data_IF_389378251690
#
_entry.id   IF_389378251690
#
_cell.length_a   1.000
_cell.length_b   1.000
_cell.length_c   1.000
_cell.angle_alpha   90.00
_cell.angle_beta   90.00
_cell.angle_gamma   90.00
#
_symmetry.space_group_name_H-M   'P 1'
#
loop_
_entity.id
_entity.type
_entity.pdbx_description
1 polymer ?
#
# COMPACT_ATOMS: atom_id res chain seq x y z
N UNK A 1 -4.09 5.07 -4.80
CA UNK A 1 -5.25 3.98 -5.32
C UNK A 1 -6.50 4.46 -4.94
N UNK A 2 -7.23 4.58 -6.18
CA UNK A 2 -8.51 5.56 -6.09
C UNK A 2 -9.64 4.38 -4.78
N UNK A 3 -9.54 3.74 -4.15
CA UNK A 3 -10.34 3.01 -3.46
C UNK A 3 -9.99 3.34 -1.95
N UNK A 4 -9.08 3.90 -1.76
CA UNK A 4 -8.99 4.41 -0.47
C UNK A 4 -8.55 5.85 -0.51
N UNK A 5 -8.84 6.58 -2.03
CA UNK A 5 -8.62 7.93 -2.31
C UNK A 5 -10.15 7.98 -1.89
N UNK A 6 -11.33 7.60 -1.73
CA UNK A 6 -12.76 7.25 -1.88
C UNK A 6 -13.10 7.68 -0.09
N UNK A 7 -11.89 6.76 0.29
CA UNK A 7 -11.89 6.69 2.44
C UNK A 7 -11.54 8.18 2.65
N UNK A 8 -11.16 8.77 2.45
CA UNK A 8 -10.08 9.97 2.48
C UNK A 8 -8.42 10.15 2.47
N UNK A 9 -8.14 8.34 2.16
CA UNK A 9 -7.02 8.09 2.34
C UNK A 9 -6.17 9.51 1.04
N UNK A 10 -4.92 9.86 1.81
CA UNK A 10 -3.45 9.86 0.81
C UNK A 10 -2.51 8.46 0.48
N UNK A 11 -2.19 8.34 -0.63
CA UNK A 11 -1.25 7.62 -1.10
C UNK A 11 -0.01 7.87 -1.70
N UNK A 12 0.69 7.08 -1.91
CA UNK A 12 2.32 6.61 -2.38
C UNK A 12 2.33 5.47 -3.10
N UNK A 13 3.20 5.28 -4.51
CA UNK A 13 3.67 4.74 -5.31
C UNK A 13 5.37 4.07 -4.91
N UNK A 14 4.85 2.57 -4.61
CA UNK A 14 6.80 2.44 -4.70
C UNK A 14 7.32 3.24 -3.67
N UNK A 15 6.33 2.77 -2.35
CA UNK A 15 7.09 3.50 -0.67
C UNK A 15 8.48 2.59 -0.28
N UNK A 16 9.45 2.87 -0.16
CA UNK A 16 10.57 1.80 0.31
C UNK A 16 10.50 2.36 1.51
N UNK A 17 10.66 1.05 2.64
CA UNK A 17 10.78 0.43 3.74
C UNK A 17 11.99 0.94 4.59
N UNK A 18 11.82 0.83 5.60
CA UNK A 18 13.23 0.72 6.54
C UNK A 18 13.91 -0.61 6.01
N UNK A 19 13.39 -1.75 5.77
CA UNK A 19 13.59 -2.79 5.58
C UNK A 19 13.96 -3.24 4.22
N UNK A 20 14.45 -2.15 3.62
CA UNK A 20 14.65 -2.13 2.50
C UNK A 20 13.44 -2.52 1.30
N UNK A 21 12.73 -3.52 1.68
CA UNK A 21 11.26 -3.62 1.35
C UNK A 21 10.33 -2.35 0.28
N UNK A 22 10.30 -2.27 -0.89
CA UNK A 22 9.67 -1.39 -1.43
C UNK A 22 7.84 -1.77 -1.77
N UNK A 23 6.98 -1.38 -0.74
CA UNK A 23 5.37 -1.43 -1.04
C UNK A 23 5.07 -0.53 -2.40
N UNK A 24 4.00 -1.65 -2.78
CA UNK A 24 3.63 -0.87 -3.99
C UNK A 24 2.87 0.07 -4.04
N UNK A 25 1.86 0.67 -2.82
CA UNK A 25 1.33 1.49 -2.32
C UNK A 25 1.17 1.91 -1.20
N UNK A 26 1.63 2.44 -0.69
CA UNK A 26 1.44 2.96 0.88
C UNK A 26 0.30 4.33 1.09
N UNK A 27 -0.80 3.86 1.78
CA UNK A 27 -2.28 4.37 2.14
C UNK A 27 -1.70 5.36 3.80
N UNK A 28 -1.97 6.38 3.50
CA UNK A 28 -2.32 7.20 4.64
C UNK A 28 -3.46 7.77 5.45
N UNK A 29 -4.43 7.39 6.38
CA UNK A 29 -5.71 7.84 6.64
C UNK A 29 -5.64 8.81 7.24
N UNK A 30 -6.93 9.65 7.64
CA UNK A 30 -6.95 11.17 8.16
C UNK A 30 -6.54 10.87 9.51
N UNK A 31 -6.71 9.57 10.23
CA UNK A 31 -6.38 10.01 11.74
C UNK A 31 -5.20 9.12 11.57
N UNK A 32 -3.90 8.84 10.87
CA UNK A 32 -2.81 8.31 11.20
C UNK A 32 -2.79 6.81 10.93
N UNK A 33 -3.74 6.28 10.09
CA UNK A 33 -3.44 4.73 9.97
C UNK A 33 -2.79 4.65 8.58
N UNK A 34 -2.34 3.06 8.64
CA UNK A 34 -1.38 3.28 7.57
C UNK A 34 -1.32 1.68 7.17
N UNK A 35 -1.99 1.94 5.83
CA UNK A 35 -2.12 0.83 5.00
C UNK A 35 -1.41 0.54 3.57
N UNK A 36 -0.70 -0.73 3.50
CA UNK A 36 -0.06 -1.27 2.75
C UNK A 36 -0.98 -2.17 1.38
N UNK A 37 -0.61 -1.74 0.42
CA UNK A 37 -1.38 -2.75 -0.68
C UNK A 37 -0.63 -3.45 -1.95
N UNK A 38 -0.24 -4.17 -2.01
CA UNK A 38 0.52 -5.50 -2.42
C UNK A 38 -0.43 -5.31 -4.18
N UNK A 39 0.57 -5.44 -5.54
CA UNK A 39 -0.50 -5.09 -6.41
C UNK A 39 -0.30 -6.59 -6.76
N UNK A 40 -0.72 -7.69 -7.34
CA UNK A 40 -0.45 -8.69 -7.90
C UNK A 40 -1.26 -9.11 -9.27
N UNK A 41 -0.86 -9.04 -10.67
CA UNK A 41 -0.57 -9.32 -11.65
C UNK A 41 -1.29 -10.67 -12.17
N UNK A 42 -0.76 -11.66 -11.53
CA UNK A 42 -0.92 -13.52 -11.94
C UNK A 42 -0.74 -14.21 -10.82
N UNK A 43 -1.18 -15.54 -10.72
CA UNK A 43 -0.91 -16.27 -9.68
C UNK A 43 0.73 -16.52 -9.60
N UNK A 44 1.47 -16.61 -10.79
CA UNK A 44 2.62 -16.64 -10.80
C UNK A 44 3.53 -15.71 -10.24
N UNK A 45 2.68 -14.58 -10.73
CA UNK A 45 3.77 -13.20 -10.05
C UNK A 45 3.61 -13.21 -8.37
N UNK A 46 2.36 -13.62 -7.92
CA UNK A 46 1.97 -14.27 -6.24
C UNK A 46 2.96 -15.14 -5.83
N UNK A 47 3.33 -16.08 -6.56
CA UNK A 47 3.59 -17.36 -5.64
C UNK A 47 5.17 -17.05 -6.13
N UNK A 48 5.53 -16.22 -6.75
CA UNK A 48 7.22 -15.77 -6.85
C UNK A 48 7.80 -15.08 -6.07
N UNK A 49 6.94 -14.29 -5.22
CA UNK A 49 7.01 -13.54 -4.05
C UNK A 49 6.19 -14.01 -2.79
N UNK A 50 6.88 -15.03 -1.95
CA UNK A 50 5.88 -15.20 -0.78
C UNK A 50 6.62 -13.92 0.58
N UNK A 51 7.60 -12.97 0.49
CA UNK A 51 7.75 -12.48 1.40
C UNK A 51 6.91 -10.77 2.20
N UNK A 52 5.97 -10.97 2.03
CA UNK A 52 4.79 -10.09 1.95
C UNK A 52 4.61 -10.26 3.25
N UNK A 53 4.73 -11.56 4.04
CA UNK A 53 4.77 -10.41 5.95
C UNK A 53 5.72 -9.44 6.39
N UNK A 54 6.83 -10.20 5.67
CA UNK A 54 8.05 -8.51 5.68
C UNK A 54 7.26 -7.14 5.98
N UNK A 55 6.61 -6.66 5.21
CA UNK A 55 5.47 -5.64 4.81
C UNK A 55 4.56 -5.34 6.51
N UNK A 56 4.37 -6.47 7.26
CA UNK A 56 3.34 -6.53 8.26
C UNK A 56 3.50 -5.44 9.39
N UNK A 57 5.32 -5.74 9.83
CA UNK A 57 5.62 -4.43 10.36
C UNK A 57 5.32 -3.04 10.46
N UNK A 58 5.29 -2.43 9.16
CA UNK A 58 4.94 -1.50 8.74
C UNK A 58 3.78 -0.56 8.57
N UNK A 59 2.51 -1.36 8.81
CA UNK A 59 1.09 -1.16 8.54
C UNK A 59 0.33 -1.30 9.33
N UNK A 60 -0.96 -0.85 9.60
CA UNK A 60 -2.13 -1.14 10.42
C UNK A 60 -2.88 -2.28 9.25
N UNK A 61 -2.82 -2.65 8.49
CA UNK A 61 -3.76 -3.59 7.39
C UNK A 61 -2.93 -3.28 6.54
N UNK A 62 -3.20 -4.69 5.77
CA UNK A 62 -2.11 -5.36 4.56
C UNK A 62 -3.11 -5.90 3.81
N UNK A 63 -3.16 -5.18 2.73
CA UNK A 63 -4.10 -5.91 1.50
C UNK A 63 -3.49 -6.31 0.32
N UNK A 64 -4.16 -7.26 -0.53
CA UNK A 64 -3.75 -7.76 -2.01
C UNK A 64 -4.67 -6.61 -3.08
N UNK A 65 -4.43 -6.43 -4.47
CA UNK A 65 -5.06 -5.97 -5.06
C UNK A 65 -4.90 -6.70 -6.04
N UNK A 66 -5.76 -7.57 -7.05
CA UNK A 66 -6.01 -8.59 -7.97
C UNK A 66 -6.89 -8.16 -8.76
N UNK A 67 -6.88 -8.87 -10.12
CA UNK A 67 -7.69 -8.48 -10.69
C UNK A 67 -8.97 -9.51 -10.91
N UNK A 68 -10.45 -9.52 -11.32
CA UNK A 68 -11.47 -10.59 -11.11
C UNK A 68 -11.14 -11.48 -11.12
N UNK A 69 -10.35 -12.14 -12.12
CA UNK A 69 -10.14 -13.36 -12.74
C UNK A 69 -9.23 -14.19 -11.48
N UNK A 70 -8.63 -13.30 -10.75
CA UNK A 70 -7.44 -14.40 -9.82
C UNK A 70 -8.30 -15.29 -9.02
N UNK A 71 -7.87 -15.88 -8.48
CA UNK A 71 -8.34 -17.16 -7.60
C UNK A 71 -7.76 -16.74 -6.21
N UNK A 72 -9.16 -16.34 -5.47
CA UNK A 72 -9.27 -15.88 -4.35
C UNK A 72 -9.03 -16.41 -3.10
N UNK A 73 -9.52 -17.15 -3.16
CA UNK A 73 -8.89 -18.85 -2.03
C UNK A 73 -7.19 -18.62 -1.98
N UNK A 74 -6.33 -18.33 -2.89
CA UNK A 74 -5.14 -18.20 -2.87
C UNK A 74 -4.70 -17.41 -2.05
N UNK A 75 -5.39 -15.79 -2.07
CA UNK A 75 -4.84 -14.78 -0.87
C UNK A 75 -5.15 -15.51 0.47
N UNK A 76 -3.93 -15.23 1.08
CA UNK A 76 -4.28 -15.80 3.04
C UNK A 76 -5.14 -14.41 3.60
N UNK A 77 -5.80 -15.54 5.07
CA UNK A 77 -6.91 -14.77 5.24
C UNK A 77 -6.40 -13.25 6.26
N UNK A 78 -5.33 -13.28 6.59
CA UNK A 78 -4.62 -12.37 7.24
C UNK A 78 -4.82 -10.92 6.64
N UNK A 79 -4.58 -11.14 5.10
CA UNK A 79 -4.63 -10.22 4.40
C UNK A 79 -6.07 -9.70 3.95
N UNK A 80 -6.14 -8.22 3.64
CA UNK A 80 -6.99 -7.94 3.09
C UNK A 80 -7.59 -8.16 1.34
N UNK A 81 -8.63 -8.22 1.09
CA UNK A 81 -8.33 -8.32 -0.46
C UNK A 81 -9.51 -7.20 -1.34
N UNK A 82 -8.46 -6.85 -2.55
CA UNK A 82 -8.98 -5.56 -3.37
C UNK A 82 -9.19 -6.54 -4.77
N UNK A 83 -10.63 -6.37 -5.62
CA UNK A 83 -10.36 -6.85 -6.56
C UNK A 83 -10.52 -5.31 -7.66
N UNK A 84 -9.22 -5.16 -8.57
CA UNK A 84 -8.84 -3.73 -8.86
C UNK A 84 -9.11 -4.26 -10.41
N UNK A 85 -9.78 -2.84 -11.47
CA UNK A 85 -10.12 -2.52 -12.66
C UNK A 85 -9.23 -1.56 -13.23
N UNK A 86 -9.49 -1.24 -14.42
CA UNK A 86 -9.34 0.32 -14.91
C UNK A 86 -9.75 1.10 -14.29
N UNK A 87 -11.06 0.87 -13.79
CA UNK A 87 -11.76 2.23 -13.55
C UNK A 87 -11.46 2.09 -12.19
N UNK A 88 -10.83 1.50 -11.16
CA UNK A 88 -11.13 1.58 -9.47
C UNK A 88 -10.86 -0.05 -9.04
N UNK A 89 -11.19 0.34 -7.57
CA UNK A 89 -11.47 -1.22 -7.41
C UNK A 89 -12.04 -1.51 -5.70
N UNK A 90 -12.40 -2.50 -5.56
CA UNK A 90 -13.46 -2.86 -4.56
C UNK A 90 -12.62 -3.34 -3.25
N UNK A 91 -12.95 -3.33 -1.99
CA UNK A 91 -12.43 -4.12 -1.25
C UNK A 91 -13.66 -5.07 -0.81
N UNK A 92 -13.29 -6.68 -0.95
CA UNK A 92 -14.10 -7.90 -1.00
C UNK A 92 -14.03 -8.40 0.59
N UNK A 93 -12.75 -8.29 1.04
CA UNK A 93 -12.34 -8.95 2.55
C UNK A 93 -11.70 -7.96 2.97
N UNK A 94 -11.82 -7.45 4.48
CA UNK A 94 -10.84 -6.16 5.28
C UNK A 94 -9.89 -7.63 5.78
N UNK A 95 -8.23 -7.00 6.07
CA UNK A 95 -7.84 -7.80 6.88
C UNK A 95 -7.60 -7.61 8.20
N UNK A 96 -7.02 -8.37 8.48
CA UNK A 96 -6.43 -8.38 9.73
C UNK A 96 -6.20 -6.71 10.54
N UNK A 97 -6.72 -6.00 11.53
CA UNK A 97 -5.84 -4.95 11.88
C UNK A 97 -4.90 -5.03 13.17
N UNK A 98 -4.08 -5.30 12.82
CA UNK A 98 -2.62 -4.91 13.66
C UNK A 98 -2.47 -3.65 14.08
N UNK A 99 -2.74 -2.74 14.50
CA UNK A 99 -2.48 -1.40 15.35
C UNK A 99 -0.70 -1.44 15.37
N UNK A 100 0.06 -0.41 14.75
CA UNK A 100 1.98 -0.16 14.90
C UNK A 100 1.64 0.50 16.37
N UNK A 101 3.16 -0.07 17.04
CA UNK A 101 3.45 0.88 17.89
C UNK A 101 3.04 2.02 17.73
N UNK A 102 3.31 2.97 18.85
CA UNK A 102 3.66 4.48 17.95
C UNK A 102 5.36 4.81 17.75
N UNK A 103 5.97 4.36 17.92
CA UNK A 103 7.06 4.91 17.92
C UNK A 103 7.52 4.13 16.29
N UNK A 104 6.57 2.80 15.85
CA UNK A 104 6.80 2.65 14.38
C UNK A 104 6.23 3.58 13.65
N UNK A 105 4.69 4.08 14.54
CA UNK A 105 4.00 4.89 13.09
C UNK A 105 4.35 5.90 13.06
N UNK A 106 5.31 6.82 13.75
CA UNK A 106 6.02 7.76 13.93
C UNK A 106 6.90 7.78 13.00
N UNK A 107 7.79 6.95 12.45
CA UNK A 107 8.70 6.70 11.78
C UNK A 107 8.24 6.28 10.24
N UNK A 108 7.29 5.67 10.49
CA UNK A 108 6.78 4.82 8.71
C UNK A 108 5.80 6.11 8.58
N UNK A 109 4.94 7.39 9.15
CA UNK A 109 4.52 8.50 8.78
C UNK A 109 5.57 9.59 8.21
N UNK A 110 6.49 9.21 8.84
CA UNK A 110 7.94 10.44 8.65
C UNK A 110 8.00 10.12 7.45
N UNK A 111 8.51 9.17 6.98
CA UNK A 111 9.58 8.72 5.78
C UNK A 111 8.07 8.46 4.21
N UNK A 112 6.86 8.58 4.94
CA UNK A 112 5.61 9.05 3.78
C UNK A 112 5.75 10.51 3.53
N UNK A 113 5.92 11.22 4.67
CA UNK A 113 5.42 12.25 4.36
C UNK A 113 7.03 13.15 3.79
N UNK A 114 8.43 12.88 3.94
CA UNK A 114 9.24 12.98 3.41
C UNK A 114 9.54 12.58 2.06
N UNK A 115 9.02 11.51 1.10
CA UNK A 115 9.00 10.81 0.31
C UNK A 115 7.87 11.44 -0.95
N UNK A 116 6.67 11.29 -0.14
CA UNK A 116 5.63 12.48 -0.76
C UNK A 116 6.46 14.19 -0.87
N UNK A 117 6.78 14.92 0.18
CA UNK A 117 7.56 16.36 -0.29
C UNK A 117 8.76 16.25 -1.38
N UNK A 118 9.54 15.05 -1.33
CA UNK A 118 10.60 14.76 -2.62
C UNK A 118 9.81 15.07 -3.30
N UNK A 119 9.23 14.07 -3.71
CA UNK A 119 8.39 13.43 -5.40
C UNK A 119 7.74 15.02 -5.32
N UNK A 120 7.22 15.87 -5.01
CA UNK A 120 6.64 17.02 -5.01
C UNK A 120 7.22 18.12 -5.86
N UNK A 121 8.39 18.25 -4.72
CA UNK A 121 9.85 19.01 -5.33
C UNK A 121 10.46 18.52 -6.65
N UNK A 122 10.78 17.70 -7.13
CA UNK A 122 11.21 17.08 -8.48
C UNK A 122 10.07 17.34 -9.63
N UNK A 123 9.06 17.40 -9.37
CA UNK A 123 7.36 17.96 -9.86
C UNK A 123 7.80 19.51 -10.21
N UNK A 124 7.74 20.11 -9.23
CA UNK A 124 7.90 21.57 -9.38
C UNK A 124 9.01 22.29 -9.80
N UNK A 125 10.60 21.36 -9.45
CA UNK A 125 11.73 21.70 -10.22
C UNK A 125 11.71 21.52 -11.68
N UNK A 126 11.30 20.23 -12.52
CA UNK A 126 10.47 20.25 -13.26
C UNK A 126 10.49 20.52 -14.12
N UNK A 127 9.03 21.50 -13.56
CA UNK A 127 7.95 23.22 -14.07
C UNK A 127 8.54 24.25 -14.02
N UNK A 128 9.66 24.59 -13.09
CA UNK A 128 10.56 25.55 -13.37
C UNK A 128 11.61 25.31 -14.39
N UNK A 129 12.04 24.33 -14.51
CA UNK A 129 12.90 24.19 -15.59
C UNK A 129 12.62 24.39 -16.80
N UNK A 130 11.27 24.25 -16.99
CA UNK A 130 10.79 24.52 -19.06
C UNK A 130 10.66 25.86 -19.22
#
# INVERSE_FOLDING_TARGET
MRVFGGLGYASISEMTLSNHRRADVCSLGPKGQLVITEVKSSVADFRSDQKWPDYLPFCDRFYFAVGHDFPQDLIPVEAGLIIADGFGGAILREPETRPLAAARRKAVTLRFARMAAQRLMRVDAGSISQ
#
